data_IF_660052531443
#
_entry.id   IF_660052531443
#
_cell.length_a   1.000
_cell.length_b   1.000
_cell.length_c   1.000
_cell.angle_alpha   90.00
_cell.angle_beta   90.00
_cell.angle_gamma   90.00
#
_symmetry.space_group_name_H-M   'P 1'
#
loop_
_entity.id
_entity.type
_entity.pdbx_description
1 polymer ?
#
# COMPACT_ATOMS: atom_id res chain seq x y z
N UNK A 1 -4.94 -2.25 -2.90
CA UNK A 1 -3.76 -2.88 -3.89
C UNK A 1 -4.43 -3.58 -5.15
N UNK A 2 -4.67 -3.20 -5.74
CA UNK A 2 -5.57 -3.94 -7.24
C UNK A 2 -4.02 -4.72 -7.85
N UNK A 3 -2.97 -3.44 -7.59
CA UNK A 3 -1.64 -4.25 -9.20
C UNK A 3 -1.06 -5.60 -8.68
N UNK A 4 -1.19 -6.12 -7.42
CA UNK A 4 -0.64 -7.42 -7.41
C UNK A 4 -1.62 -8.38 -8.05
N UNK A 5 -2.94 -8.23 -8.48
CA UNK A 5 -3.53 -9.17 -8.61
C UNK A 5 -3.77 -8.58 -10.00
N UNK A 6 -2.82 -7.69 -10.89
CA UNK A 6 -3.66 -6.63 -12.06
C UNK A 6 -3.95 -7.79 -13.28
N UNK A 7 -2.64 -9.31 -13.50
CA UNK A 7 -3.18 -10.14 -14.66
C UNK A 7 -4.55 -11.31 -14.71
N UNK A 8 -4.86 -11.76 -13.16
CA UNK A 8 -5.60 -12.26 -12.89
C UNK A 8 -7.13 -11.34 -13.03
N UNK A 9 -6.61 -10.52 -12.92
CA UNK A 9 -8.19 -9.18 -12.88
C UNK A 9 -8.59 -9.15 -14.59
N UNK A 10 -7.55 -9.31 -15.20
CA UNK A 10 -7.30 -8.72 -16.68
C UNK A 10 -8.14 -10.10 -17.33
N UNK A 11 -7.57 -10.82 -16.83
CA UNK A 11 -8.23 -12.36 -17.20
C UNK A 11 -9.96 -12.56 -17.00
N UNK A 12 -10.07 -12.34 -15.72
CA UNK A 12 -11.56 -12.29 -15.67
C UNK A 12 -12.39 -11.32 -15.64
N UNK A 13 -11.87 -10.24 -16.27
CA UNK A 13 -12.63 -9.38 -16.75
C UNK A 13 -12.02 -8.76 -18.06
N UNK A 14 -12.65 -9.50 -19.19
CA UNK A 14 -11.93 -9.54 -20.28
C UNK A 14 -12.64 -8.39 -21.37
N UNK A 15 -13.45 -7.28 -20.74
CA UNK A 15 -14.46 -6.54 -21.67
C UNK A 15 -14.09 -5.06 -20.41
N UNK A 16 -13.21 -5.60 -19.19
CA UNK A 16 -12.92 -4.14 -18.55
C UNK A 16 -11.94 -3.45 -19.32
N UNK A 17 -11.91 -1.86 -19.08
CA UNK A 17 -10.97 -1.24 -19.66
C UNK A 17 -9.74 -1.41 -18.17
N UNK A 18 -8.65 -1.17 -18.64
CA UNK A 18 -7.07 -0.97 -17.64
C UNK A 18 -6.88 0.07 -17.77
N UNK A 19 -6.60 1.13 -16.69
CA UNK A 19 -5.87 1.97 -16.61
C UNK A 19 -4.55 2.28 -15.88
N UNK A 20 -3.02 2.25 -16.87
CA UNK A 20 -2.10 1.99 -16.37
C UNK A 20 -1.26 2.80 -16.12
N UNK A 21 -0.95 3.32 -14.68
CA UNK A 21 -0.40 4.37 -13.81
C UNK A 21 1.42 4.42 -13.52
N UNK A 22 1.63 5.17 -14.79
CA UNK A 22 2.82 5.14 -14.58
C UNK A 22 3.29 6.50 -14.18
N UNK A 23 4.91 6.11 -13.60
CA UNK A 23 5.63 7.38 -13.27
C UNK A 23 7.15 7.54 -13.57
N UNK A 24 8.07 7.97 -13.24
CA UNK A 24 9.57 8.25 -13.34
C UNK A 24 9.73 6.93 -11.99
N UNK A 25 10.42 5.80 -11.91
CA UNK A 25 10.79 5.11 -11.11
C UNK A 25 11.89 5.13 -10.38
N UNK A 26 12.54 5.82 -10.17
CA UNK A 26 13.74 6.55 -9.25
C UNK A 26 12.44 7.57 -8.10
N UNK A 27 11.33 8.41 -8.60
CA UNK A 27 10.54 8.92 -7.47
C UNK A 27 9.31 7.91 -7.20
N UNK A 28 9.57 6.66 -7.84
CA UNK A 28 8.35 5.91 -7.43
C UNK A 28 9.16 4.94 -6.01
N UNK A 29 10.39 4.16 -6.44
CA UNK A 29 11.04 3.77 -5.46
C UNK A 29 11.46 4.60 -4.11
N UNK A 30 12.01 6.03 -4.55
CA UNK A 30 11.79 6.33 -3.13
C UNK A 30 10.47 6.34 -2.33
N UNK A 31 9.59 6.72 -2.65
CA UNK A 31 8.32 6.62 -1.95
C UNK A 31 8.29 5.25 -1.67
N UNK A 32 8.11 4.29 -2.33
CA UNK A 32 8.18 2.90 -1.86
C UNK A 32 8.71 2.41 -0.55
N UNK A 33 9.97 3.22 -0.33
CA UNK A 33 10.93 2.80 0.81
C UNK A 33 10.18 3.62 1.82
N UNK A 34 10.12 4.45 1.51
CA UNK A 34 9.66 6.09 3.29
C UNK A 34 7.99 4.95 3.62
N UNK A 35 7.14 5.10 2.47
CA UNK A 35 5.74 4.87 2.92
C UNK A 35 5.67 3.45 2.94
N UNK A 36 5.96 2.51 2.25
CA UNK A 36 5.63 1.01 2.38
C UNK A 36 6.60 0.01 3.11
N UNK A 37 8.14 0.43 2.85
CA UNK A 37 9.43 -0.29 3.78
C UNK A 37 9.29 -0.27 5.00
N UNK A 38 9.24 1.24 5.12
CA UNK A 38 9.34 1.62 6.48
C UNK A 38 8.31 1.66 7.46
N UNK A 39 7.30 1.51 6.63
CA UNK A 39 6.18 1.13 7.78
C UNK A 39 5.98 -0.33 7.57
N UNK A 40 6.10 -1.06 6.82
CA UNK A 40 5.60 -2.79 6.93
C UNK A 40 6.66 -3.06 7.52
N UNK A 41 7.93 -2.94 8.01
CA UNK A 41 9.13 -3.67 8.43
C UNK A 41 9.84 -2.46 8.68
N UNK A 42 10.59 -3.57 9.99
CA UNK A 42 11.66 -2.74 11.29
C UNK A 42 10.94 -2.60 12.47
N UNK A 43 11.46 -2.81 13.67
CA UNK A 43 11.22 -2.75 14.92
C UNK A 43 9.95 -2.37 15.47
N UNK A 44 9.29 -0.65 15.19
CA UNK A 44 8.02 -0.88 15.35
C UNK A 44 7.01 -1.73 14.99
N UNK A 45 7.14 -1.53 13.40
CA UNK A 45 5.96 -2.95 12.73
C UNK A 45 6.67 -4.04 12.76
N UNK A 46 7.72 -4.35 13.29
CA UNK A 46 7.71 -5.77 14.00
C UNK A 46 6.66 -6.63 15.37
N UNK A 47 7.07 -4.88 16.05
CA UNK A 47 6.57 -5.12 17.45
C UNK A 47 5.06 -4.94 17.63
N UNK A 48 4.47 -4.08 16.44
CA UNK A 48 2.81 -4.16 16.69
C UNK A 48 2.44 -5.23 15.68
N UNK A 49 3.14 -6.15 14.72
CA UNK A 49 2.71 -6.92 13.78
C UNK A 49 2.67 -8.02 14.30
N UNK A 50 3.88 -8.67 14.32
CA UNK A 50 4.22 -9.85 15.02
C UNK A 50 3.93 -10.58 17.01
N UNK A 51 3.78 -8.88 17.18
CA UNK A 51 3.62 -9.58 19.19
C UNK A 51 1.95 -8.83 19.29
N UNK A 52 2.16 -7.41 18.90
CA UNK A 52 0.35 -7.26 19.71
C UNK A 52 -0.96 -7.78 18.15
N UNK A 53 0.00 -7.34 17.15
CA UNK A 53 -1.44 -7.86 16.39
C UNK A 53 -1.65 -9.61 16.52
N UNK A 54 -0.54 -10.31 17.02
CA UNK A 54 -0.84 -11.75 17.01
C UNK A 54 -1.55 -12.27 17.99
N UNK A 55 -1.30 -11.21 19.09
CA UNK A 55 -1.83 -11.41 20.71
C UNK A 55 -3.27 -10.91 20.50
N UNK A 56 -3.75 -10.09 19.20
CA UNK A 56 -5.30 -9.46 19.11
C UNK A 56 -5.87 -10.42 18.32
N UNK A 57 -5.33 -11.23 17.71
CA UNK A 57 -5.89 -11.92 16.30
C UNK A 57 -6.10 -10.85 15.07
N UNK A 58 -4.90 -9.84 15.27
CA UNK A 58 -4.99 -8.79 13.35
C UNK A 58 -4.34 -9.28 12.80
N UNK A 59 -4.26 -10.21 11.51
CA UNK A 59 -3.53 -10.43 10.75
C UNK A 59 -2.79 -9.75 9.75
N UNK A 60 -4.07 -8.66 9.35
CA UNK A 60 -3.64 -7.65 8.38
C UNK A 60 -2.28 -7.04 8.04
N UNK A 61 -1.50 -7.32 8.86
CA UNK A 61 0.11 -7.26 9.37
C UNK A 61 1.10 -8.19 8.33
N UNK A 62 0.81 -9.26 8.97
CA UNK A 62 1.17 -10.54 8.24
C UNK A 62 0.73 -10.71 6.60
N UNK A 63 -0.52 -10.81 6.77
CA UNK A 63 -0.96 -10.83 5.08
C UNK A 63 -0.72 -10.04 4.45
N UNK A 64 -0.64 -8.80 5.15
CA UNK A 64 0.32 -7.81 3.62
C UNK A 64 1.84 -7.90 3.02
N UNK A 65 2.65 -8.37 4.33
CA UNK A 65 3.94 -9.07 4.56
C UNK A 65 4.31 -10.16 3.56
N UNK A 66 3.00 -11.44 3.61
CA UNK A 66 3.34 -12.20 2.57
C UNK A 66 2.85 -12.36 1.21
N UNK A 67 1.82 -11.18 0.87
CA UNK A 67 1.13 -10.98 -0.59
C UNK A 67 2.20 -9.70 -0.96
N UNK A 68 2.95 -9.45 -0.44
CA UNK A 68 3.86 -8.54 -1.17
C UNK A 68 5.37 -9.23 -1.77
N UNK A 69 5.67 -10.28 -0.43
CA UNK A 69 6.77 -11.21 -0.50
C UNK A 69 6.45 -12.03 -1.53
N UNK A 70 5.24 -12.38 -1.86
CA UNK A 70 5.21 -13.33 -2.91
C UNK A 70 5.12 -12.45 -4.43
N UNK A 71 4.40 -11.09 -4.27
CA UNK A 71 4.61 -10.26 -5.45
C UNK A 71 5.96 -10.28 -6.17
N UNK A 72 6.89 -10.20 -4.91
CA UNK A 72 7.92 -9.49 -5.65
C UNK A 72 8.72 -10.97 -6.14
N UNK A 73 8.75 -11.87 -5.71
CA UNK A 73 9.24 -13.31 -5.67
C UNK A 73 10.44 -13.18 -4.73
N UNK A 74 10.28 -12.74 -3.33
CA UNK A 74 11.54 -12.47 -2.59
C UNK A 74 10.89 -13.58 -1.31
N UNK A 75 12.09 -13.73 -0.68
CA UNK A 75 12.10 -14.31 0.63
C UNK A 75 11.66 -13.69 1.85
N UNK A 76 12.56 -12.36 1.80
CA UNK A 76 12.52 -11.24 2.80
C UNK A 76 12.74 -9.95 2.49
N UNK A 77 12.68 -8.85 2.82
CA UNK A 77 12.30 -7.42 2.42
C UNK A 77 14.00 -6.99 1.74
N UNK A 78 14.48 -7.47 1.94
CA UNK A 78 15.88 -7.02 1.72
C UNK A 78 16.10 -7.67 0.21
N UNK A 79 15.53 -8.82 0.02
CA UNK A 79 15.73 -9.20 -1.26
C UNK A 79 14.74 -8.82 -2.01
N UNK A 80 13.46 -8.19 -1.24
CA UNK A 80 12.30 -7.41 -2.01
C UNK A 80 12.96 -6.15 -2.62
N UNK A 81 13.78 -5.54 -1.98
CA UNK A 81 14.41 -4.08 -2.03
C UNK A 81 15.46 -3.84 -3.73
N UNK A 82 15.86 -5.23 -3.22
CA UNK A 82 16.66 -5.34 -4.62
C UNK A 82 16.03 -5.51 -6.09
N UNK A 83 15.55 -6.45 -6.00
CA UNK A 83 13.93 -6.42 -6.91
C UNK A 83 12.79 -5.85 -7.51
N UNK A 84 12.70 -4.37 -6.67
CA UNK A 84 11.67 -3.96 -6.69
C UNK A 84 11.48 -3.17 -7.99
N UNK A 85 12.73 -2.53 -8.40
CA UNK A 85 12.86 -1.80 -9.49
C UNK A 85 12.63 -2.77 -11.21
N UNK A 86 12.88 -3.52 -10.69
CA UNK A 86 13.33 -4.85 -12.02
C UNK A 86 11.59 -5.53 -11.60
N UNK A 87 10.73 -5.95 -10.98
CA UNK A 87 9.53 -5.92 -11.06
C UNK A 87 8.56 -4.77 -11.30
N UNK A 88 8.84 -3.42 -10.89
CA UNK A 88 8.19 -2.53 -11.21
C UNK A 88 7.76 -2.54 -13.24
N UNK A 89 9.77 -2.89 -13.80
CA UNK A 89 9.41 -2.48 -14.85
C UNK A 89 8.90 -3.68 -15.55
N UNK A 90 8.30 -5.09 -15.05
CA UNK A 90 8.13 -6.28 -15.54
C UNK A 90 6.75 -6.28 -15.39
N UNK A 91 5.88 -5.65 -14.43
CA UNK A 91 4.78 -5.35 -14.24
C UNK A 91 3.97 -4.60 -15.31
N UNK A 92 4.79 -3.40 -15.64
CA UNK A 92 4.17 -2.44 -16.82
C UNK A 92 4.31 -3.68 -18.04
N UNK A 93 5.51 -4.10 -18.30
CA UNK A 93 5.58 -5.19 -19.72
C UNK A 93 4.62 -6.13 -20.18
N UNK A 94 4.22 -6.83 -18.48
CA UNK A 94 3.48 -7.80 -18.39
C UNK A 94 1.82 -7.22 -18.82
N UNK A 95 1.65 -6.34 -18.39
CA UNK A 95 -0.07 -5.43 -18.50
C UNK A 95 -0.27 -4.62 -19.63
N UNK A 96 1.00 -4.17 -20.44
CA UNK A 96 0.86 -3.88 -21.91
C UNK A 96 0.82 -4.91 -22.71
N UNK A 97 1.53 -6.10 -22.25
CA UNK A 97 1.54 -7.54 -23.03
C UNK A 97 -0.02 -8.14 -22.93
N UNK A 98 -0.92 -8.08 -21.99
CA UNK A 98 -2.12 -8.75 -21.79
C UNK A 98 -2.88 -8.12 -21.95
N UNK A 99 -3.02 -6.43 -22.34
CA UNK A 99 -3.86 -6.19 -22.25
C UNK A 99 -4.19 -5.51 -24.18
N UNK A 100 -5.49 -5.50 -24.43
CA UNK A 100 -5.53 -4.49 -25.94
C UNK A 100 -5.29 -3.16 -26.03
N UNK A 101 -4.21 -2.13 -27.21
CA UNK A 101 -4.39 -0.92 -27.28
C UNK A 101 -5.18 -0.37 -26.81
N UNK A 102 -6.83 -0.66 -27.39
CA UNK A 102 -8.29 -0.20 -27.62
C UNK A 102 -8.95 -0.03 -26.05
N UNK A 103 -8.65 -1.09 -25.37
CA UNK A 103 -8.42 -1.31 -23.30
C UNK A 103 -7.53 -0.94 -22.79
N UNK A 104 -6.46 -0.23 -23.37
CA UNK A 104 -4.90 0.18 -22.65
C UNK A 104 -5.58 1.40 -22.33
N UNK A 105 -5.50 1.99 -21.06
CA UNK A 105 -4.50 3.91 -21.37
C UNK A 105 -3.30 3.50 -20.06
N UNK A 106 -2.24 4.28 -21.07
CA UNK A 106 -1.17 4.38 -20.23
C UNK A 106 -1.25 5.81 -20.02
N UNK A 107 -1.09 5.85 -18.77
CA UNK A 107 -1.78 7.66 -17.84
C UNK A 107 -0.46 7.89 -16.83
N UNK A 108 -0.35 9.14 -17.12
CA UNK A 108 0.58 10.42 -16.21
C UNK A 108 -0.64 10.94 -15.19
N UNK A 109 -0.89 11.19 -13.87
CA UNK A 109 -1.84 11.47 -13.02
C UNK A 109 -1.55 13.48 -13.40
N UNK A 110 -0.29 13.51 -13.89
CA UNK A 110 -0.35 14.58 -14.42
C UNK A 110 -1.26 15.37 -15.56
N UNK A 111 -1.67 14.44 -16.40
CA UNK A 111 -2.36 14.88 -17.30
C UNK A 111 -3.82 14.90 -17.23
N UNK A 112 -4.01 14.99 -15.78
CA UNK A 112 -5.66 15.36 -15.28
C UNK A 112 -6.97 14.37 -15.74
N UNK A 113 -8.47 15.30 -15.86
CA UNK A 113 -9.22 14.46 -16.31
C UNK A 113 -9.59 14.15 -17.80
N UNK A 114 -8.98 15.04 -18.55
CA UNK A 114 -9.40 14.91 -19.82
C UNK A 114 -8.87 13.49 -20.76
N UNK A 115 -7.73 12.88 -20.35
CA UNK A 115 -7.31 11.76 -21.26
C UNK A 115 -8.20 10.53 -20.51
N UNK A 116 -8.45 10.65 -18.95
CA UNK A 116 -8.87 9.63 -18.04
C UNK A 116 -10.93 9.36 -18.60
N UNK A 117 -11.10 10.72 -18.65
CA UNK A 117 -12.65 10.87 -18.68
C UNK A 117 -12.93 10.59 -20.73
N UNK A 118 -12.05 10.89 -21.56
CA UNK A 118 -12.26 10.81 -22.82
C UNK A 118 -12.03 9.23 -23.02
N UNK A 119 -10.89 8.40 -22.19
CA UNK A 119 -10.51 7.08 -22.41
C UNK A 119 -11.86 6.08 -22.10
N UNK A 120 -12.66 6.56 -20.54
CA UNK A 120 -13.44 6.07 -20.35
C UNK A 120 -14.93 6.54 -20.62
N UNK A 121 -15.20 7.10 -21.36
CA UNK A 121 -16.77 7.71 -22.62
C UNK A 121 -16.89 8.30 -21.52
N UNK A 122 -16.75 9.16 -20.73
CA UNK A 122 -17.50 10.25 -19.67
C UNK A 122 -17.28 11.42 -19.82
N UNK A 123 -18.12 12.22 -19.27
CA UNK A 123 -17.76 13.79 -19.28
C UNK A 123 -17.27 14.00 -17.90
N UNK A 124 -15.85 15.48 -18.73
CA UNK A 124 -15.29 15.71 -17.90
C UNK A 124 -16.30 16.86 -16.92
N UNK A 125 -15.57 16.05 -15.30
CA UNK A 125 -16.25 17.02 -14.32
C UNK A 125 -16.43 18.20 -14.12
N UNK A 126 -16.49 19.00 -13.81
CA UNK A 126 -16.70 20.28 -12.85
C UNK A 126 -15.85 20.39 -11.71
N UNK A 127 -15.17 19.99 -11.27
CA UNK A 127 -14.15 19.86 -10.49
C UNK A 127 -12.82 19.97 -10.36
N UNK A 128 -11.56 20.32 -10.03
CA UNK A 128 -10.15 20.09 -9.74
C UNK A 128 -9.81 18.53 -9.80
N UNK A 129 -8.59 18.01 -10.84
CA UNK A 129 -8.05 17.07 -10.72
C UNK A 129 -7.77 16.45 -9.14
N UNK A 130 -7.90 15.00 -8.17
CA UNK A 130 -7.37 15.35 -6.81
C UNK A 130 -6.01 15.17 -6.85
N UNK A 131 -5.70 16.08 -6.19
CA UNK A 131 -4.11 15.74 -5.54
C UNK A 131 -3.82 15.49 -4.34
N UNK A 132 -4.55 13.89 -4.21
CA UNK A 132 -4.50 13.77 -2.90
C UNK A 132 -2.93 12.57 -2.35
N UNK A 133 -2.73 11.92 -1.20
CA UNK A 133 -1.35 10.29 -0.60
C UNK A 133 0.00 11.77 -1.01
N UNK A 134 0.02 12.78 -0.98
CA UNK A 134 1.76 13.52 -0.87
C UNK A 134 2.47 12.58 0.26
N UNK A 135 3.78 11.86 -0.44
CA UNK A 135 4.29 10.75 0.47
C UNK A 135 4.52 11.71 1.74
N UNK A 136 4.94 12.52 2.60
CA UNK A 136 4.73 13.11 3.41
C UNK A 136 3.74 12.95 4.52
N UNK A 137 2.11 13.06 3.67
CA UNK A 137 1.43 12.78 4.83
C UNK A 137 1.05 11.64 5.11
N UNK A 138 1.24 10.87 4.36
CA UNK A 138 1.22 9.38 4.25
C UNK A 138 1.90 8.87 5.18
N UNK A 139 3.08 9.42 5.39
CA UNK A 139 4.35 8.76 6.11
C UNK A 139 3.78 9.33 7.79
N UNK A 140 3.35 10.32 7.72
CA UNK A 140 2.89 11.59 9.22
C UNK A 140 1.76 10.48 9.61
N UNK A 141 0.37 9.89 8.80
CA UNK A 141 -0.40 9.49 9.00
C UNK A 141 -0.23 8.46 9.53
N UNK A 142 0.52 7.11 8.84
CA UNK A 142 0.99 5.78 9.36
C UNK A 142 1.52 5.91 10.75
N UNK A 143 2.38 6.83 11.04
CA UNK A 143 3.24 7.34 12.03
C UNK A 143 2.73 7.76 13.27
N UNK A 144 1.58 7.94 12.77
CA UNK A 144 0.62 8.57 14.43
C UNK A 144 -0.76 7.98 14.74
N UNK A 145 -0.90 6.91 13.88
CA UNK A 145 -2.03 6.02 13.37
C UNK A 145 -1.26 4.32 14.45
N UNK A 146 0.36 4.43 14.51
CA UNK A 146 1.12 3.59 15.04
C UNK A 146 1.46 4.38 16.20
N UNK A 147 1.45 5.44 16.69
CA UNK A 147 1.78 6.52 17.92
C UNK A 147 0.36 6.25 18.93
N UNK A 148 -0.77 6.46 18.33
CA UNK A 148 -1.91 6.01 18.70
C UNK A 148 -2.45 4.85 19.15
N UNK A 149 -1.84 3.60 18.63
CA UNK A 149 -2.03 2.50 19.03
C UNK A 149 -1.11 1.80 19.96
N UNK A 150 0.10 2.24 19.73
CA UNK A 150 1.11 2.07 21.27
C UNK A 150 0.91 2.82 22.25
N UNK A 151 0.00 4.22 21.88
CA UNK A 151 -0.01 4.64 23.58
C UNK A 151 -1.34 3.90 23.74
N UNK A 152 -2.32 3.27 22.98
CA UNK A 152 -3.83 2.59 23.74
C UNK A 152 -3.15 1.27 24.48
N UNK A 153 -2.09 0.26 23.33
CA UNK A 153 -2.12 -0.61 24.12
C UNK A 153 -0.60 -0.39 25.03
N UNK A 154 -0.02 0.48 25.15
CA UNK A 154 0.66 0.95 26.98
C UNK A 154 -0.67 1.27 27.94
N UNK A 155 -1.22 2.30 27.66
CA UNK A 155 -2.24 2.12 28.57
C UNK A 155 -3.15 1.14 29.04
N UNK A 156 -3.44 0.18 28.02
CA UNK A 156 -4.35 -1.31 28.45
C UNK A 156 -3.33 -2.30 29.10
N UNK A 157 -2.08 -2.19 28.62
CA UNK A 157 -0.91 -2.62 29.51
C UNK A 157 -0.96 -2.72 30.93
N UNK A 158 -0.53 -1.10 30.82
CA UNK A 158 -0.74 -0.63 32.61
C UNK A 158 -1.75 -1.10 33.35
N UNK A 159 -3.05 -0.85 32.73
CA UNK A 159 -4.14 -1.49 33.60
C UNK A 159 -4.20 -2.61 33.91
N UNK A 160 -3.72 -3.48 33.59
CA UNK A 160 -3.51 -5.07 33.32
C UNK A 160 -2.45 -5.17 34.74
N UNK A 161 -1.18 -4.58 34.78
CA UNK A 161 -0.10 -4.99 35.20
C UNK A 161 -0.19 -4.46 36.76
N UNK A 162 -1.32 -3.16 36.88
CA UNK A 162 -1.28 -2.47 37.94
C UNK A 162 -2.26 -3.15 38.86
N UNK A 163 -2.22 -4.07 39.93
CA UNK A 163 -2.81 -4.81 40.45
C UNK A 163 -4.64 -3.61 40.97
N UNK A 164 -5.73 -4.00 40.66
CA UNK A 164 -6.83 -3.12 41.48
C UNK A 164 -6.77 -2.43 42.86
N UNK A 165 -6.35 -3.09 43.21
CA UNK A 165 -6.16 -3.03 45.49
C UNK A 165 -5.01 -1.63 44.95
N UNK A 166 -3.78 -1.43 43.95
CA UNK A 166 -3.12 0.02 43.82
C UNK A 166 -4.15 1.15 43.46
N UNK A 167 -5.23 1.04 42.74
CA UNK A 167 -5.89 2.13 42.47
C UNK A 167 -7.30 2.52 43.69
N UNK A 168 -6.76 2.85 44.54
CA UNK A 168 -7.88 3.00 45.51
C UNK A 168 -9.25 2.85 45.64
N UNK A 169 -9.38 2.30 44.98
CA UNK A 169 -11.32 1.77 45.35
C UNK A 169 -11.67 0.76 46.24
N UNK A 170 -11.27 0.81 47.73
CA UNK A 170 -12.19 0.07 48.49
C UNK A 170 -13.52 0.66 48.95
#
# INVERSE_FOLDING_TARGET
MGSFFALPLIDAYPDAKVILVERDIESWYASMEEAIFGTTWGWRADLIINVFGRLMGLTGGLTIRKIMLGYYEARNVSEMRSKARDRYRRHYAEIRAAVSKDRLLDYDVKEGWEPLCAFLGKPIPDLPFPQVNKRKEHVARVRAKQNMFLKAMGKKTLRMVIPYWSMGMA
#
